data_IF_054268472748
#
_entry.id   IF_054268472748
#
_cell.length_a   1.000
_cell.length_b   1.000
_cell.length_c   1.000
_cell.angle_alpha   90.00
_cell.angle_beta   90.00
_cell.angle_gamma   90.00
#
_symmetry.space_group_name_H-M   'P 1'
#
loop_
_entity.id
_entity.type
_entity.pdbx_description
1 polymer ?
#
# COMPACT_ATOMS: atom_id res chain seq x y z
N UNK A 1 3.80 -13.56 -0.80
CA UNK A 1 3.22 -13.95 -1.62
C UNK A 1 2.64 -13.03 -2.99
N UNK A 2 2.80 -13.54 -4.09
CA UNK A 2 2.37 -13.35 -5.26
C UNK A 2 0.84 -13.24 -5.96
N UNK A 3 0.34 -12.63 -5.80
CA UNK A 3 -1.36 -12.77 -5.77
C UNK A 3 -1.10 -12.39 -7.76
N UNK A 4 -1.83 -13.93 -8.28
CA UNK A 4 -2.71 -13.76 -9.58
C UNK A 4 -3.99 -13.40 -9.58
N UNK A 5 -4.16 -12.87 -11.04
CA UNK A 5 -5.42 -11.91 -10.76
C UNK A 5 -6.23 -13.15 -11.44
N UNK A 6 -6.35 -14.21 -11.44
CA UNK A 6 -7.11 -15.57 -11.91
C UNK A 6 -8.30 -15.87 -10.77
N UNK A 7 -8.27 -15.24 -9.87
CA UNK A 7 -9.73 -15.07 -8.91
C UNK A 7 -9.46 -13.83 -8.79
N UNK A 8 -10.71 -12.83 -9.25
CA UNK A 8 -11.23 -11.50 -9.23
C UNK A 8 -11.84 -10.92 -8.14
N UNK A 9 -12.30 -11.71 -7.27
CA UNK A 9 -13.09 -11.76 -5.80
C UNK A 9 -11.66 -11.29 -5.09
N UNK A 10 -11.19 -12.57 -4.93
CA UNK A 10 -9.59 -12.36 -3.61
C UNK A 10 -8.50 -11.40 -4.26
N UNK A 11 -8.90 -10.92 -5.57
CA UNK A 11 -7.43 -9.64 -5.78
C UNK A 11 -8.18 -8.70 -5.89
N UNK A 12 -9.84 -8.30 -5.93
CA UNK A 12 -10.48 -7.35 -5.47
C UNK A 12 -10.62 -6.80 -3.97
N UNK A 13 -10.44 -8.15 -3.18
CA UNK A 13 -10.75 -7.47 -1.81
C UNK A 13 -9.35 -7.26 -1.43
N UNK A 14 -8.25 -7.79 -1.84
CA UNK A 14 -7.03 -7.61 -1.19
C UNK A 14 -6.44 -6.30 -1.72
N UNK A 15 -6.79 -5.86 -2.71
CA UNK A 15 -6.56 -4.87 -3.63
C UNK A 15 -7.19 -3.76 -3.48
N UNK A 16 -8.46 -3.97 -2.64
CA UNK A 16 -9.33 -3.00 -2.42
C UNK A 16 -9.91 -2.37 -3.14
N UNK A 17 -10.57 -3.03 -4.24
CA UNK A 17 -11.19 -2.41 -5.49
C UNK A 17 -12.38 -1.51 -5.70
N UNK A 18 -12.81 -1.13 -4.58
CA UNK A 18 -14.09 -0.83 -4.65
C UNK A 18 -14.46 0.88 -4.43
N UNK A 19 -13.56 1.79 -4.69
CA UNK A 19 -13.42 3.07 -5.25
C UNK A 19 -12.15 3.86 -5.23
N UNK A 20 -12.24 4.81 -6.28
CA UNK A 20 -10.92 5.15 -6.65
C UNK A 20 -11.47 6.60 -6.09
N UNK A 21 -10.25 7.50 -5.84
CA UNK A 21 -8.42 6.89 -6.13
C UNK A 21 -8.25 6.42 -4.93
N UNK A 22 -6.94 5.63 -4.98
CA UNK A 22 -6.26 4.79 -3.89
C UNK A 22 -4.53 4.47 -4.43
N UNK A 23 -3.86 4.71 -3.16
CA UNK A 23 -2.62 4.99 -2.95
C UNK A 23 -2.24 3.38 -2.68
N UNK A 24 -1.21 2.35 -3.08
CA UNK A 24 -1.17 1.30 -2.80
C UNK A 24 0.44 1.44 -2.30
N UNK A 25 0.80 1.06 -1.65
CA UNK A 25 2.07 -0.13 -0.83
C UNK A 25 2.89 -0.66 -1.61
N UNK A 26 3.56 -0.94 -2.02
CA UNK A 26 4.27 -1.99 -2.68
C UNK A 26 5.60 -2.01 -2.31
N UNK A 27 6.45 -2.76 -1.04
CA UNK A 27 8.13 -2.91 -0.79
C UNK A 27 8.85 -3.04 -2.26
N UNK A 28 9.94 -2.95 -1.99
CA UNK A 28 11.55 -2.90 -3.06
C UNK A 28 11.29 -4.49 -3.35
N UNK A 29 11.10 -5.60 -2.72
CA UNK A 29 10.72 -7.15 -3.13
C UNK A 29 9.69 -7.16 -3.88
N UNK A 30 8.77 -6.49 -4.27
CA UNK A 30 7.63 -6.64 -4.76
C UNK A 30 6.42 -7.21 -3.69
N UNK A 31 6.42 -7.17 -2.73
CA UNK A 31 5.59 -7.64 -1.78
C UNK A 31 4.29 -6.43 -1.26
N UNK A 32 3.42 -6.52 -1.36
CA UNK A 32 1.71 -5.64 -1.12
C UNK A 32 1.82 -5.35 0.26
N UNK A 33 2.04 -4.38 0.97
CA UNK A 33 2.35 -3.83 2.33
C UNK A 33 0.84 -3.30 2.57
N UNK A 34 0.52 -2.37 2.10
CA UNK A 34 -0.96 -1.74 2.34
C UNK A 34 -2.00 -1.37 1.23
N UNK A 35 -3.06 -1.28 0.63
CA UNK A 35 -3.84 -0.79 -0.01
C UNK A 35 -4.76 0.24 0.19
N UNK A 36 -4.54 0.83 1.42
CA UNK A 36 -5.54 2.38 2.27
C UNK A 36 -4.38 3.26 2.42
N UNK A 37 -3.25 3.23 1.84
CA UNK A 37 -2.31 4.06 1.95
C UNK A 37 -3.16 5.72 2.13
N UNK A 38 -2.26 6.23 3.16
CA UNK A 38 -3.16 7.75 3.38
C UNK A 38 -2.86 8.78 2.18
N UNK A 39 -3.00 9.82 1.60
CA UNK A 39 -2.98 10.75 0.64
C UNK A 39 -1.41 10.92 0.83
N UNK A 40 -0.93 11.50 0.61
CA UNK A 40 0.30 12.35 0.79
C UNK A 40 0.30 14.06 1.35
N UNK A 41 -1.10 14.58 1.30
CA UNK A 41 -1.40 15.16 2.68
C UNK A 41 -1.45 15.32 3.47
N UNK A 42 -1.92 13.81 3.61
CA UNK A 42 -2.17 13.07 5.47
C UNK A 42 -0.83 13.07 6.18
N UNK A 43 -1.27 13.65 7.44
CA UNK A 43 0.42 13.73 8.35
C UNK A 43 0.58 12.25 8.51
N UNK A 44 -0.34 11.03 8.50
CA UNK A 44 0.25 9.62 8.47
C UNK A 44 0.78 8.94 7.41
N UNK A 45 1.08 9.75 6.31
CA UNK A 45 1.82 9.84 4.85
C UNK A 45 3.28 9.10 5.00
N UNK A 46 4.14 10.37 5.29
CA UNK A 46 5.82 9.96 5.54
C UNK A 46 5.53 9.39 6.35
N UNK A 47 5.30 8.66 7.32
CA UNK A 47 5.78 7.56 8.78
C UNK A 47 5.62 6.73 7.98
N UNK A 48 4.62 5.94 7.16
CA UNK A 48 4.61 4.38 6.97
C UNK A 48 5.31 4.50 5.68
N UNK A 49 5.43 5.35 5.00
CA UNK A 49 6.60 5.45 3.71
C UNK A 49 7.65 5.17 3.93
N UNK A 50 8.42 6.10 5.62
CA UNK A 50 9.59 6.15 6.19
C UNK A 50 9.92 4.11 6.52
N UNK A 51 8.86 4.06 7.81
CA UNK A 51 8.56 2.68 8.10
C UNK A 51 9.13 1.70 6.98
N UNK A 52 7.82 1.94 6.21
CA UNK A 52 8.04 0.80 4.88
C UNK A 52 9.96 0.72 4.42
N UNK A 53 10.22 1.63 3.95
CA UNK A 53 11.91 2.38 4.21
C UNK A 53 12.97 1.62 4.90
N UNK A 54 12.32 1.24 6.08
CA UNK A 54 13.63 1.66 7.11
C UNK A 54 14.46 2.78 7.09
N UNK A 55 14.10 4.20 7.17
CA UNK A 55 14.28 5.19 6.67
C UNK A 55 14.24 5.78 8.71
N UNK A 56 15.08 6.49 9.24
CA UNK A 56 14.81 7.59 10.23
C UNK A 56 13.56 8.13 10.31
N UNK A 57 12.83 8.58 11.61
CA UNK A 57 11.26 9.31 11.38
C UNK A 57 12.32 11.23 11.00
N UNK A 58 11.72 11.56 10.09
CA UNK A 58 11.67 12.87 10.24
C UNK A 58 11.90 13.92 11.46
N UNK A 59 12.87 14.37 12.00
CA UNK A 59 13.10 15.30 12.78
C UNK A 59 12.62 16.68 12.68
#
# INVERSE_FOLDING_TARGET
MHLHAGNIPIFSKQYDLVSIPRLILIDKEGNFVDSKMPYPYDKGFEKLLRETLGLPEKK
#
